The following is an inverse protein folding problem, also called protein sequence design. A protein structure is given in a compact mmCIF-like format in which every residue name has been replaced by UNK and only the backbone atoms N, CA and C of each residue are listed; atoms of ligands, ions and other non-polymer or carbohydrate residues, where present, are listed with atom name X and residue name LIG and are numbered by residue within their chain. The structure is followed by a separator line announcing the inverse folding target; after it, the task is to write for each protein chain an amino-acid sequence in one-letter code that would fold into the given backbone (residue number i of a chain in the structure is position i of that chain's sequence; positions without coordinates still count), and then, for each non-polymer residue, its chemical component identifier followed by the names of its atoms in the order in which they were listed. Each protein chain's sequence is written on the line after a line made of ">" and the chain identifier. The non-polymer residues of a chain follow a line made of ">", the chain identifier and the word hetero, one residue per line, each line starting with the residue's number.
data_IF_435815891448
#
_entry.id   IF_435815891448
#
_cell.length_a   1.000
_cell.length_b   1.000
_cell.length_c   1.000
_cell.angle_alpha   90.00
_cell.angle_beta   90.00
_cell.angle_gamma   90.00
#
_symmetry.space_group_name_H-M   'P 1'
#
loop_
_entity.id
_entity.type
_entity.pdbx_description
1 polymer ?
#
# COMPACT_ATOMS: atom_id res chain seq x y z
N UNK A 1 -47.50 -2.93 50.18
CA UNK A 1 -46.89 -3.58 49.08
C UNK A 1 -46.98 -2.65 47.66
N UNK A 2 -47.29 -1.33 47.84
CA UNK A 2 -47.22 -0.91 46.80
C UNK A 2 -45.99 -0.68 45.82
N UNK A 3 -45.11 0.37 47.08
CA UNK A 3 -43.85 0.74 46.87
C UNK A 3 -42.82 -0.71 46.50
N UNK A 4 -43.07 -1.67 46.70
CA UNK A 4 -41.72 -2.80 46.31
C UNK A 4 -42.31 -3.58 45.37
N UNK A 5 -43.50 -3.16 44.41
CA UNK A 5 -43.37 -3.84 43.39
C UNK A 5 -43.35 -2.79 42.15
N UNK A 6 -43.33 -1.10 42.70
CA UNK A 6 -42.80 0.19 41.85
C UNK A 6 -41.48 0.04 42.08
N UNK A 7 -40.48 -0.82 42.50
CA UNK A 7 -39.50 -0.97 42.35
C UNK A 7 -38.43 -2.10 41.71
N UNK A 8 -39.25 -3.33 41.43
CA UNK A 8 -39.08 -4.31 41.07
C UNK A 8 -39.43 -4.24 40.05
N UNK A 9 -40.42 -4.05 39.55
CA UNK A 9 -40.75 -3.53 38.03
C UNK A 9 -39.70 -3.02 37.26
N UNK A 10 -39.37 -2.10 37.31
CA UNK A 10 -38.52 -1.01 36.38
C UNK A 10 -37.15 -1.72 36.54
N UNK A 11 -36.98 -2.27 37.38
CA UNK A 11 -35.50 -3.15 37.84
C UNK A 11 -35.18 -4.44 36.34
N UNK A 12 -36.77 -4.92 37.18
CA UNK A 12 -37.09 -6.18 36.03
C UNK A 12 -36.73 -5.59 34.36
N UNK A 13 -36.89 -4.16 34.09
CA UNK A 13 -36.19 -3.78 32.85
C UNK A 13 -34.92 -3.92 32.59
N UNK A 14 -34.37 -3.43 33.58
CA UNK A 14 -32.84 -2.64 33.33
C UNK A 14 -32.11 -3.97 32.70
N UNK A 15 -32.04 -4.77 34.09
CA UNK A 15 -31.08 -5.69 34.00
C UNK A 15 -31.22 -6.33 32.58
N UNK A 16 -32.66 -7.27 31.73
CA UNK A 16 -32.51 -7.71 30.33
C UNK A 16 -31.33 -6.67 29.50
N UNK A 17 -31.60 -5.58 29.71
CA UNK A 17 -31.11 -4.05 28.53
C UNK A 17 -29.55 -4.49 28.59
N UNK A 18 -29.15 -4.19 30.08
CA UNK A 18 -27.35 -4.81 30.16
C UNK A 18 -27.34 -5.98 29.89
N UNK A 19 -27.75 -6.52 29.78
CA UNK A 19 -27.19 -8.15 29.11
C UNK A 19 -27.47 -8.11 27.71
N UNK A 20 -28.43 -7.49 27.25
CA UNK A 20 -28.79 -7.43 25.65
C UNK A 20 -27.38 -6.24 25.09
N UNK A 21 -26.92 -5.11 25.85
CA UNK A 21 -25.49 -4.00 25.79
C UNK A 21 -24.46 -5.03 26.12
N UNK A 22 -24.10 -5.97 27.01
CA UNK A 22 -23.09 -7.02 27.08
C UNK A 22 -23.21 -8.37 25.75
N UNK A 23 -24.41 -8.68 25.01
CA UNK A 23 -24.10 -9.24 24.40
C UNK A 23 -23.73 -8.29 22.76
N UNK A 24 -23.53 -7.13 22.83
CA UNK A 24 -23.37 -6.38 21.77
C UNK A 24 -24.63 -5.67 21.24
N UNK A 25 -25.66 -6.12 21.75
CA UNK A 25 -27.03 -6.03 20.91
C UNK A 25 -27.58 -4.56 21.47
N UNK A 26 -27.17 -3.48 20.55
CA UNK A 26 -27.21 -2.03 21.19
C UNK A 26 -28.61 -1.33 20.57
N UNK A 27 -29.30 -2.28 20.15
CA UNK A 27 -30.46 -1.21 19.01
C UNK A 27 -32.04 -1.35 19.63
N UNK A 28 -31.76 -2.11 20.90
CA UNK A 28 -33.29 -1.25 22.06
C UNK A 28 -33.09 -0.08 22.27
N UNK A 29 -34.12 0.14 22.90
CA UNK A 29 -34.25 1.45 23.82
C UNK A 29 -34.95 0.95 25.42
N UNK A 30 -34.14 1.61 26.13
CA UNK A 30 -34.71 1.44 27.85
C UNK A 30 -35.97 2.41 27.95
N UNK A 31 -37.37 1.80 28.22
CA UNK A 31 -38.48 2.50 28.36
C UNK A 31 -38.28 2.48 30.07
N UNK A 32 -37.93 3.24 30.66
CA UNK A 32 -38.38 3.25 32.00
C UNK A 32 -38.54 4.75 32.78
N UNK A 33 -39.88 5.07 33.48
CA UNK A 33 -40.39 6.54 33.63
C UNK A 33 -40.25 5.91 35.58
N UNK A 34 -40.02 7.63 35.63
CA UNK A 34 -39.65 7.60 37.27
C UNK A 34 -38.47 8.64 37.81
N UNK A 35 -39.18 9.65 38.18
CA UNK A 35 -38.11 10.64 39.23
C UNK A 35 -37.17 9.93 40.21
N UNK A 36 -37.30 8.16 40.59
CA UNK A 36 -36.20 8.00 41.41
C UNK A 36 -34.93 7.34 40.81
N UNK A 37 -34.63 7.29 41.45
CA UNK A 37 -33.03 6.01 41.70
C UNK A 37 -32.39 4.87 40.36
N UNK A 38 -34.10 4.42 40.21
CA UNK A 38 -33.70 3.41 38.87
C UNK A 38 -33.94 4.25 37.78
N UNK A 39 -35.12 5.77 37.61
CA UNK A 39 -34.63 6.14 36.36
C UNK A 39 -33.61 7.05 36.31
N UNK A 40 -32.74 7.21 37.34
CA UNK A 40 -31.01 7.55 37.66
C UNK A 40 -30.53 6.34 36.67
N UNK A 41 -30.54 5.23 37.30
CA UNK A 41 -29.91 4.04 36.27
C UNK A 41 -30.47 4.20 34.72
N UNK A 42 -31.56 3.51 34.83
CA UNK A 42 -32.08 3.82 33.21
C UNK A 42 -31.27 4.78 32.42
N UNK A 43 -31.56 6.03 32.61
CA UNK A 43 -30.62 6.93 32.13
C UNK A 43 -29.00 7.01 31.92
N UNK A 44 -28.42 6.67 32.95
CA UNK A 44 -26.56 5.96 32.88
C UNK A 44 -26.53 4.84 31.93
N UNK A 45 -27.71 3.71 32.40
CA UNK A 45 -27.21 3.03 30.97
C UNK A 45 -27.50 3.05 30.01
N UNK A 46 -28.20 4.21 29.47
CA UNK A 46 -29.02 4.58 27.61
C UNK A 46 -27.63 5.40 27.40
N UNK A 47 -27.14 6.42 28.28
CA UNK A 47 -25.92 7.11 27.83
C UNK A 47 -24.91 6.15 27.87
N UNK A 48 -24.46 4.89 28.74
CA UNK A 48 -23.45 3.93 28.20
C UNK A 48 -23.69 3.40 27.27
N UNK A 49 -24.81 2.99 26.59
CA UNK A 49 -25.36 2.53 25.54
C UNK A 49 -24.91 3.08 24.19
N UNK A 50 -25.37 4.40 24.19
CA UNK A 50 -25.04 5.40 23.31
C UNK A 50 -23.51 5.47 23.07
N UNK A 51 -22.64 5.67 23.83
CA UNK A 51 -21.36 5.85 23.70
C UNK A 51 -20.60 4.80 23.52
N UNK A 52 -21.07 3.74 23.62
CA UNK A 52 -20.43 2.29 23.19
C UNK A 52 -20.56 2.13 21.54
N UNK A 53 -22.08 2.71 20.88
CA UNK A 53 -22.41 2.68 19.60
C UNK A 53 -21.65 3.86 19.06
N UNK A 54 -21.27 4.78 19.75
CA UNK A 54 -20.42 5.71 18.62
C UNK A 54 -19.12 5.28 19.03
N UNK A 55 -18.33 4.40 19.83
CA UNK A 55 -17.12 4.08 19.74
C UNK A 55 -17.15 2.86 18.68
N UNK A 56 -18.60 1.98 18.94
CA UNK A 56 -18.02 0.69 17.65
C UNK A 56 -18.28 1.39 16.53
N UNK A 57 -19.53 2.59 15.79
CA UNK A 57 -19.21 3.14 14.84
C UNK A 57 -18.02 3.82 14.35
N UNK A 58 -17.37 4.94 15.24
CA UNK A 58 -15.73 5.11 15.02
C UNK A 58 -14.82 4.33 14.83
N UNK A 59 -14.86 2.75 15.19
CA UNK A 59 -14.31 1.62 15.15
C UNK A 59 -14.42 1.18 13.35
N UNK A 60 -15.41 1.51 13.07
CA UNK A 60 -15.91 0.93 11.95
C UNK A 60 -15.55 1.16 10.87
N UNK A 61 -15.90 2.98 11.07
CA UNK A 61 -15.72 3.94 9.94
C UNK A 61 -14.03 3.91 10.07
N UNK A 62 -12.95 3.63 10.75
CA UNK A 62 -11.89 3.98 10.73
C UNK A 62 -11.05 2.82 9.85
N UNK A 63 -11.85 1.45 9.87
CA UNK A 63 -11.50 0.18 9.07
C UNK A 63 -12.10 0.35 8.10
N UNK A 64 -13.64 0.96 7.83
CA UNK A 64 -13.75 1.35 6.18
C UNK A 64 -12.35 1.94 5.85
N UNK A 65 -11.72 2.87 6.20
CA UNK A 65 -10.88 3.88 5.95
C UNK A 65 -9.71 3.64 5.58
N UNK A 66 -9.17 2.39 6.46
CA UNK A 66 -8.10 1.60 6.03
C UNK A 66 -8.14 1.05 5.04
N UNK A 67 -9.49 0.18 5.15
CA UNK A 67 -9.85 -0.78 4.11
C UNK A 67 -9.36 0.06 2.46
N UNK A 68 -9.81 1.43 2.24
CA UNK A 68 -10.10 1.80 1.16
C UNK A 68 -8.59 2.37 1.08
N UNK A 69 -7.65 2.35 2.01
CA UNK A 69 -6.15 3.25 1.88
C UNK A 69 -5.50 2.55 1.54
N UNK A 70 -5.96 0.77 1.79
CA UNK A 70 -4.76 0.03 1.54
C UNK A 70 -4.83 -1.01 0.44
N UNK A 71 -6.33 -0.74 -0.12
CA UNK A 71 -6.76 -1.10 -1.68
C UNK A 71 -5.93 -0.14 -2.29
N UNK A 72 -5.66 1.26 -2.28
CA UNK A 72 -4.62 1.99 -2.92
C UNK A 72 -3.73 2.08 -3.11
N UNK A 73 -2.95 1.24 -1.97
CA UNK A 73 -1.40 1.26 -1.45
C UNK A 73 -1.13 -0.09 -2.51
N UNK A 74 -2.36 -1.14 -2.38
CA UNK A 74 -2.15 -2.03 -3.19
C UNK A 74 -2.11 -1.98 -4.74
N UNK A 75 -3.17 -1.32 -5.31
CA UNK A 75 -2.83 -0.93 -6.97
C UNK A 75 -1.55 0.20 -6.85
N UNK A 76 -1.79 0.46 -6.38
CA UNK A 76 -0.20 1.62 -6.63
C UNK A 76 0.64 0.92 -6.52
N UNK A 77 1.19 -0.32 -6.00
CA UNK A 77 2.76 -1.41 -5.29
C UNK A 77 2.09 -1.88 -6.79
N UNK A 78 1.34 -2.34 -7.72
CA UNK A 78 1.20 -2.93 -9.00
C UNK A 78 2.07 -2.33 -9.82
N UNK A 79 1.25 -1.01 -9.63
CA UNK A 79 1.32 0.22 -10.82
C UNK A 79 3.38 0.24 -10.88
N UNK A 80 3.61 0.23 -9.43
CA UNK A 80 5.19 0.93 -9.18
C UNK A 80 5.88 -0.94 -9.56
N UNK A 81 5.56 -1.65 -9.42
CA UNK A 81 6.09 -3.36 -9.78
C UNK A 81 5.91 -3.17 -11.30
N UNK A 82 5.12 -3.18 -12.20
CA UNK A 82 4.81 -2.85 -13.39
C UNK A 82 5.47 -1.58 -14.35
N UNK A 83 6.23 -0.78 -13.55
CA UNK A 83 7.29 -0.09 -14.19
C UNK A 83 8.46 0.18 -13.81
N UNK A 84 9.24 -0.70 -12.74
CA UNK A 84 10.14 -0.97 -12.30
C UNK A 84 10.41 -2.24 -13.14
N UNK A 85 9.70 -3.54 -13.45
CA UNK A 85 9.95 -4.23 -14.49
C UNK A 85 10.24 -3.90 -15.93
N UNK A 86 8.97 -2.50 -16.32
CA UNK A 86 9.75 -2.11 -17.42
C UNK A 86 10.90 -1.31 -17.38
N UNK A 87 11.40 -0.62 -16.66
CA UNK A 87 13.01 0.04 -16.75
C UNK A 87 13.98 -1.28 -16.17
N UNK A 88 13.79 -2.20 -15.74
CA UNK A 88 14.50 -3.55 -15.95
C UNK A 88 15.18 -3.81 -17.55
N UNK A 89 13.96 -4.22 -17.98
CA UNK A 89 14.02 -4.36 -19.54
C UNK A 89 14.78 -3.41 -20.02
N UNK A 90 14.19 -2.46 -19.79
CA UNK A 90 15.05 -0.99 -20.81
C UNK A 90 16.47 -0.89 -20.34
N UNK A 91 17.07 -1.63 -19.16
CA UNK A 91 17.89 -1.60 -18.93
C UNK A 91 18.89 -2.78 -19.34
N UNK A 92 18.50 -3.60 -19.52
CA UNK A 92 18.91 -4.47 -20.19
C UNK A 92 18.80 -4.40 -22.01
N UNK A 93 17.78 -3.90 -22.32
CA UNK A 93 18.44 -3.49 -24.20
C UNK A 93 19.42 -2.17 -24.13
N UNK A 94 19.44 -1.86 -23.04
CA UNK A 94 20.80 -0.75 -23.27
C UNK A 94 22.14 -1.37 -22.95
N UNK A 95 22.11 -2.31 -22.27
CA UNK A 95 23.41 -3.44 -21.50
C UNK A 95 23.86 -4.05 -22.97
N UNK A 96 22.87 -4.49 -23.60
CA UNK A 96 22.67 -5.22 -24.89
C UNK A 96 23.18 -4.39 -26.25
N UNK A 97 22.40 -3.02 -26.15
CA UNK A 97 23.33 -1.64 -27.25
C UNK A 97 24.56 -1.49 -27.09
N UNK A 98 24.88 -1.50 -25.69
CA UNK A 98 26.41 -0.95 -25.13
C UNK A 98 27.53 -2.28 -25.25
N UNK A 99 27.21 -3.22 -25.66
CA UNK A 99 28.12 -4.81 -25.62
C UNK A 99 27.66 -4.30 -27.70
N UNK A 100 27.20 -4.47 -28.43
CA UNK A 100 27.26 -4.29 -29.74
C UNK A 100 27.56 -2.79 -30.14
N UNK A 101 27.91 -2.37 -29.66
CA UNK A 101 28.81 -0.97 -29.71
C UNK A 101 30.20 -0.99 -29.42
N UNK A 102 30.93 -2.04 -27.86
CA UNK A 102 31.81 -1.83 -27.94
C UNK A 102 32.26 -2.96 -28.89
N UNK A 103 31.25 -4.61 -29.38
CA UNK A 103 31.85 -4.94 -30.54
C UNK A 103 32.11 -3.91 -31.96
N UNK A 104 31.57 -3.21 -31.97
CA UNK A 104 31.69 -2.57 -32.98
C UNK A 104 33.17 -1.41 -32.91
N UNK A 105 33.08 -1.30 -31.84
CA UNK A 105 34.31 0.15 -31.88
C UNK A 105 36.04 -0.67 -31.87
N UNK A 106 35.52 -1.83 -30.90
CA UNK A 106 36.87 -3.02 -30.98
C UNK A 106 36.98 -3.46 -32.92
N UNK A 107 35.92 -3.95 -33.55
CA UNK A 107 36.47 -4.32 -34.81
C UNK A 107 36.97 -2.84 -35.25
N UNK A 108 36.44 -1.88 -35.73
CA UNK A 108 37.00 -0.68 -35.98
C UNK A 108 37.90 -0.15 -35.62
N UNK A 109 38.65 -0.37 -34.10
CA UNK A 109 40.41 -0.35 -34.32
C UNK A 109 41.19 -0.96 -34.52
N UNK A 110 40.49 -2.58 -35.14
CA UNK A 110 40.92 -3.67 -35.76
C UNK A 110 41.41 -3.33 -37.20
N UNK A 111 40.34 -2.56 -37.86
CA UNK A 111 40.28 -2.62 -39.22
C UNK A 111 41.55 -1.50 -39.72
N UNK A 112 41.46 -0.09 -38.36
CA UNK A 112 42.37 1.05 -38.48
C UNK A 112 44.00 0.18 -38.07
N UNK A 113 44.12 -0.12 -37.48
CA UNK A 113 45.08 -1.05 -37.27
C UNK A 113 46.10 -1.50 -38.86
N UNK A 114 44.78 -2.43 -39.40
CA UNK A 114 45.10 -3.23 -40.53
C UNK A 114 45.56 -2.11 -41.66
N UNK A 115 44.96 -1.33 -42.02
CA UNK A 115 44.76 -0.06 -42.81
C UNK A 115 45.91 0.54 -42.68
N UNK A 116 46.31 0.59 -41.52
CA UNK A 116 47.93 1.21 -41.16
C UNK A 116 48.97 0.75 -41.47
N UNK A 117 49.05 -0.75 -41.22
CA UNK A 117 49.89 -1.63 -41.31
C UNK A 117 50.46 -1.64 -43.17
N UNK A 118 48.95 -1.72 -43.87
CA UNK A 118 48.83 -2.01 -45.23
C UNK A 118 49.61 -0.33 -45.86
N UNK A 119 49.21 0.79 -45.33
CA UNK A 119 49.76 2.03 -45.56
C UNK A 119 51.49 1.77 -45.66
N UNK A 120 51.86 1.35 -44.71
CA UNK A 120 53.25 0.95 -43.96
C UNK A 120 54.00 0.31 -45.12
N UNK A 121 53.69 -0.85 -44.95
CA UNK A 121 54.34 -1.73 -46.51
C UNK A 121 54.13 -1.24 -47.95
N UNK A 122 52.88 -0.59 -48.40
CA UNK A 122 52.85 0.37 -49.46
C UNK A 122 53.55 1.58 -49.70
N UNK A 123 54.19 1.97 -48.68
CA UNK A 123 55.09 3.25 -48.68
C UNK A 123 56.62 2.43 -48.75
N UNK A 124 57.08 1.18 -47.68
CA UNK A 124 58.50 0.72 -47.92
C UNK A 124 58.22 -0.08 -49.58
N UNK A 125 57.55 -0.67 -50.10
CA UNK A 125 57.68 -0.69 -51.64
C UNK A 125 57.76 0.20 -52.62
N UNK A 126 57.33 1.56 -52.25
CA UNK A 126 57.63 2.41 -53.35
C UNK A 126 58.77 3.75 -52.73
N UNK A 127 59.13 2.69 -51.89
CA UNK A 127 60.56 3.29 -51.09
C UNK A 127 61.69 3.31 -52.54
N UNK A 128 61.68 4.42 -53.53
CA UNK A 128 62.96 4.81 -54.66
C UNK A 128 64.26 3.75 -54.50
N UNK A 129 64.58 2.82 -55.10
CA UNK A 129 65.75 1.99 -55.19
C UNK A 129 66.88 3.29 -55.73
N UNK A 130 67.49 3.96 -55.08
CA UNK A 130 68.80 4.70 -55.48
C UNK A 130 69.48 3.78 -56.15
N UNK A 131 69.48 4.00 -57.60
CA UNK A 131 70.39 3.50 -58.23
C UNK A 131 72.02 3.69 -57.78
N UNK A 132 72.77 3.10 -57.12
CA UNK A 132 74.16 4.06 -57.60
C UNK A 132 74.26 3.44 -58.54
N UNK A 133 75.34 4.45 -59.76
CA UNK A 133 75.64 4.59 -60.55
C UNK A 133 76.80 5.41 -60.14
#
# INVERSE_FOLDING_TARGET
>A
SGSRHALLTPLARVIPHIREIASAYLTKTLTVSGRNEIGELAGTVEHMQRSLIDTVTQVREGSDAIYSGTSEIAAGNTDLSSRTEQQASALEETAASMEQLTATVKQTADYARQASQLAHSASETARPRRRTR
#
